data_IF_233679795169
#
_entry.id   IF_233679795169
#
_cell.length_a   1.000
_cell.length_b   1.000
_cell.length_c   1.000
_cell.angle_alpha   90.00
_cell.angle_beta   90.00
_cell.angle_gamma   90.00
#
_symmetry.space_group_name_H-M   'P 1'
#
loop_
_entity.id
_entity.type
_entity.pdbx_description
1 polymer ?
#
# COMPACT_ATOMS: atom_id res chain seq x y z
N UNK A 1 10.86 11.73 -23.51
CA UNK A 1 10.32 11.71 -22.37
C UNK A 1 9.14 10.63 -22.05
N UNK A 2 9.08 10.36 -20.87
CA UNK A 2 8.01 9.13 -21.21
C UNK A 2 7.07 10.38 -20.37
N UNK A 3 5.67 10.02 -20.21
CA UNK A 3 4.63 10.83 -20.24
C UNK A 3 4.62 10.31 -18.45
N UNK A 4 3.52 11.79 -18.13
CA UNK A 4 3.66 11.21 -16.37
C UNK A 4 2.79 10.31 -16.05
N UNK A 5 3.12 9.00 -14.88
CA UNK A 5 2.54 7.90 -14.76
C UNK A 5 2.04 7.61 -13.24
N UNK A 6 0.65 7.72 -13.16
CA UNK A 6 0.33 7.44 -12.08
C UNK A 6 0.32 5.91 -11.46
N UNK A 7 0.55 5.38 -10.43
CA UNK A 7 0.79 4.04 -9.96
C UNK A 7 -0.30 3.82 -8.71
N UNK A 8 -1.44 3.04 -8.64
CA UNK A 8 -2.17 3.03 -7.87
C UNK A 8 -2.56 1.99 -7.35
N UNK A 9 -2.75 1.68 -5.94
CA UNK A 9 -3.14 0.04 -5.23
C UNK A 9 -2.72 -0.14 -4.11
N UNK A 10 -3.36 -1.08 -3.25
CA UNK A 10 -2.54 -1.26 -1.97
C UNK A 10 -1.36 -1.21 -1.79
N UNK A 11 -0.63 -0.78 -0.34
CA UNK A 11 0.24 -0.54 0.56
C UNK A 11 1.45 -2.42 -0.40
N UNK A 12 2.28 -1.70 -0.75
CA UNK A 12 3.13 -2.88 -0.56
C UNK A 12 3.21 -4.14 -1.62
N UNK A 13 3.02 -3.57 -2.44
CA UNK A 13 2.84 -4.12 -3.88
C UNK A 13 3.89 -3.72 -4.93
N UNK A 14 4.40 -3.11 -4.98
CA UNK A 14 5.84 -2.33 -5.29
C UNK A 14 5.52 -1.36 -6.10
N UNK A 15 4.96 0.19 -5.97
CA UNK A 15 4.62 0.70 -6.32
C UNK A 15 6.09 1.73 -6.65
N UNK A 16 6.92 1.62 -5.25
CA UNK A 16 8.10 2.24 -5.53
C UNK A 16 9.19 1.50 -6.06
N UNK A 17 8.68 0.11 -6.01
CA UNK A 17 9.96 -0.87 -6.98
C UNK A 17 9.91 -0.75 -8.67
N UNK A 18 8.25 -0.25 -8.82
CA UNK A 18 8.71 0.10 -10.29
C UNK A 18 9.05 1.56 -10.73
N UNK A 19 8.72 1.98 -9.92
CA UNK A 19 8.99 3.77 -10.35
C UNK A 19 10.87 3.39 -10.40
N UNK A 20 11.42 2.97 -9.79
CA UNK A 20 12.85 2.42 -9.90
C UNK A 20 13.39 1.86 -11.49
N UNK A 21 12.62 0.89 -11.14
CA UNK A 21 12.58 -0.16 -12.80
C UNK A 21 12.14 1.27 -13.81
N UNK A 22 11.37 1.99 -14.16
CA UNK A 22 10.86 2.64 -14.77
C UNK A 22 12.36 4.12 -15.11
N UNK A 23 13.11 4.35 -14.05
CA UNK A 23 14.14 5.31 -14.10
C UNK A 23 14.91 4.13 -14.55
N UNK A 24 15.25 3.06 -14.24
CA UNK A 24 16.61 2.10 -14.70
C UNK A 24 16.36 1.54 -16.42
N UNK A 25 15.31 1.54 -16.81
CA UNK A 25 14.65 1.44 -17.70
C UNK A 25 14.74 2.62 -19.12
N UNK A 26 15.02 3.24 -18.25
CA UNK A 26 15.06 5.20 -19.03
C UNK A 26 16.45 5.73 -18.99
N UNK A 27 17.16 4.99 -18.72
CA UNK A 27 18.58 5.03 -18.00
C UNK A 27 18.73 6.49 -17.50
N UNK A 28 17.64 6.93 -16.57
CA UNK A 28 18.11 8.67 -16.36
C UNK A 28 17.78 8.60 -14.55
N UNK A 29 17.75 9.10 -14.07
CA UNK A 29 18.24 9.76 -12.73
C UNK A 29 16.64 9.51 -11.77
N UNK A 30 16.77 9.26 -10.66
CA UNK A 30 15.20 9.44 -10.09
C UNK A 30 15.72 9.96 -8.62
N UNK A 31 15.02 10.98 -8.42
CA UNK A 31 14.37 11.96 -7.10
C UNK A 31 12.81 11.54 -6.28
N UNK A 32 13.51 10.57 -4.74
CA UNK A 32 12.38 10.08 -4.53
C UNK A 32 11.52 11.05 -3.41
N UNK A 33 10.36 11.58 -3.19
CA UNK A 33 9.79 11.98 -2.12
C UNK A 33 8.66 11.30 -1.55
N UNK A 34 8.00 12.26 -0.92
CA UNK A 34 6.44 12.26 -0.33
C UNK A 34 5.41 13.10 -0.59
N UNK A 35 4.20 13.00 -0.46
CA UNK A 35 3.03 14.62 -0.40
C UNK A 35 3.25 14.77 0.78
N UNK A 36 3.75 14.21 1.69
CA UNK A 36 3.21 15.06 3.32
C UNK A 36 4.80 15.82 3.53
N UNK A 37 6.03 15.11 2.59
CA UNK A 37 7.26 15.70 2.67
C UNK A 37 7.35 16.79 1.74
N UNK A 38 6.24 17.47 1.00
CA UNK A 38 6.41 18.80 0.14
C UNK A 38 4.98 19.56 0.95
N UNK A 39 5.65 20.17 1.91
CA UNK A 39 4.61 21.03 2.52
C UNK A 39 4.34 22.55 2.00
N UNK A 40 5.44 23.19 1.36
CA UNK A 40 5.39 24.06 0.58
C UNK A 40 6.15 24.47 -0.30
N UNK A 41 5.60 25.28 -1.12
CA UNK A 41 6.20 25.37 -2.45
C UNK A 41 7.69 25.61 -3.01
N UNK A 42 8.33 26.15 -2.12
CA UNK A 42 10.00 26.18 -2.02
C UNK A 42 9.70 24.82 -1.85
N UNK A 43 9.89 24.21 -0.99
CA UNK A 43 10.52 22.49 -1.23
C UNK A 43 10.31 21.79 -2.62
N UNK A 44 8.94 21.68 -3.28
CA UNK A 44 9.15 21.52 -4.96
C UNK A 44 9.66 21.82 -5.66
N UNK A 45 9.68 23.17 -5.12
CA UNK A 45 10.44 23.82 -6.69
C UNK A 45 11.74 23.93 -6.36
N UNK A 46 12.78 23.18 -5.15
CA UNK A 46 14.14 23.65 -4.72
C UNK A 46 14.47 21.78 -5.43
N UNK A 47 13.24 20.69 -5.67
CA UNK A 47 13.41 19.32 -6.17
C UNK A 47 13.25 19.21 -7.58
N UNK A 48 12.58 20.58 -8.12
CA UNK A 48 12.54 20.30 -9.61
C UNK A 48 13.76 20.88 -9.98
N UNK A 49 14.12 22.15 -9.96
CA UNK A 49 14.95 22.59 -10.09
C UNK A 49 16.18 22.39 -10.36
N UNK A 50 16.48 21.09 -9.66
CA UNK A 50 17.63 20.34 -9.56
C UNK A 50 17.37 19.19 -10.51
N UNK A 51 16.02 18.52 -10.78
CA UNK A 51 16.16 17.55 -12.12
C UNK A 51 17.14 17.67 -13.17
N UNK A 52 17.91 16.73 -13.46
CA UNK A 52 18.11 16.92 -15.43
C UNK A 52 17.15 16.54 -16.14
N UNK A 53 17.15 16.90 -17.34
CA UNK A 53 16.44 16.27 -18.60
C UNK A 53 16.25 15.08 -18.84
N UNK A 54 15.14 14.47 -18.58
CA UNK A 54 14.53 13.50 -18.51
C UNK A 54 13.95 12.31 -17.36
N UNK A 55 14.77 13.34 -16.30
CA UNK A 55 14.70 12.59 -14.94
C UNK A 55 13.57 12.28 -14.25
N UNK A 56 13.20 11.80 -13.74
CA UNK A 56 11.76 10.67 -12.94
C UNK A 56 12.00 11.38 -11.43
N UNK A 57 10.97 12.42 -11.15
CA UNK A 57 10.04 12.88 -10.07
C UNK A 57 9.40 11.70 -9.72
N UNK A 58 9.32 11.17 -8.45
CA UNK A 58 8.61 9.80 -7.84
C UNK A 58 7.98 10.74 -6.47
N UNK A 59 6.72 10.72 -6.66
CA UNK A 59 6.29 11.10 -5.16
C UNK A 59 5.02 10.18 -4.62
N UNK A 60 5.79 9.72 -3.76
CA UNK A 60 4.28 8.64 -2.72
C UNK A 60 3.75 9.35 -2.02
N UNK A 61 2.67 8.60 -1.84
CA UNK A 61 1.15 8.90 -1.02
C UNK A 61 0.75 10.58 -1.82
N UNK A 62 0.83 10.89 -3.19
CA UNK A 62 1.04 11.63 -4.38
C UNK A 62 -0.39 12.43 -3.71
N UNK A 63 -1.57 11.85 -2.88
CA UNK A 63 -2.81 12.12 -2.79
C UNK A 63 -3.08 13.05 -1.61
N UNK A 64 -1.70 13.30 -0.47
CA UNK A 64 -1.62 14.29 0.48
C UNK A 64 -0.91 15.73 0.38
N UNK A 65 -0.29 16.02 -1.03
CA UNK A 65 -0.08 17.14 -1.44
C UNK A 65 -1.06 18.33 -0.76
N UNK A 66 -0.76 19.07 -0.06
CA UNK A 66 -1.39 20.51 -0.11
C UNK A 66 -2.11 20.86 -1.59
N UNK A 67 -3.12 21.64 -1.36
CA UNK A 67 -3.78 22.12 -2.24
C UNK A 67 -3.00 22.76 -3.24
N UNK A 68 -1.85 24.01 -2.18
CA UNK A 68 -0.99 24.92 -2.74
C UNK A 68 -0.16 24.00 -3.70
N UNK A 69 0.63 23.30 -3.42
CA UNK A 69 1.80 22.68 -3.87
C UNK A 69 1.26 21.77 -5.24
N UNK A 70 0.11 21.29 -4.60
CA UNK A 70 -0.45 21.05 -6.06
C UNK A 70 -0.63 21.67 -7.35
N UNK A 71 -0.51 22.86 -6.89
CA UNK A 71 -1.47 24.02 -7.88
C UNK A 71 0.21 23.92 -8.96
N UNK A 72 1.16 24.05 -7.94
CA UNK A 72 2.68 24.70 -8.55
C UNK A 72 2.83 23.06 -9.51
N UNK A 73 2.54 22.11 -8.78
CA UNK A 73 2.39 20.74 -9.39
C UNK A 73 2.24 20.97 -10.96
N UNK A 74 0.71 21.06 -10.86
CA UNK A 74 0.24 21.91 -12.91
C UNK A 74 0.77 21.78 -13.44
N UNK A 75 1.19 23.59 -12.84
CA UNK A 75 2.20 24.06 -14.17
C UNK A 75 3.78 23.71 -14.51
N UNK A 76 3.82 22.63 -13.63
CA UNK A 76 5.43 22.02 -13.71
C UNK A 76 4.89 21.07 -14.68
N UNK A 77 3.93 20.25 -14.17
CA UNK A 77 3.96 19.09 -15.50
C UNK A 77 3.10 19.74 -17.03
N UNK A 78 2.40 20.62 -17.09
CA UNK A 78 1.92 20.95 -18.39
C UNK A 78 3.34 22.00 -19.01
N UNK A 79 3.89 22.88 -18.28
CA UNK A 79 4.51 24.03 -18.97
C UNK A 79 6.13 23.78 -18.81
N UNK A 80 6.61 22.89 -18.17
CA UNK A 80 7.70 22.84 -17.38
C UNK A 80 8.21 23.96 -16.91
N UNK A 81 7.17 24.68 -16.24
CA UNK A 81 7.71 26.27 -15.56
C UNK A 81 7.01 26.13 -14.01
N UNK A 82 7.33 26.86 -12.92
CA UNK A 82 6.60 27.44 -12.02
C UNK A 82 6.63 28.51 -11.51
N UNK A 83 6.11 29.47 -11.40
CA UNK A 83 6.13 30.54 -10.64
C UNK A 83 6.00 30.91 -8.94
N UNK A 84 6.84 31.18 -8.41
CA UNK A 84 7.36 31.22 -7.18
C UNK A 84 7.16 32.68 -6.50
N UNK A 85 6.17 33.30 -5.71
CA UNK A 85 6.41 34.49 -5.13
C UNK A 85 7.75 34.65 -3.71
N UNK A 86 7.86 35.53 -4.63
CA UNK A 86 9.46 35.48 -3.01
C UNK A 86 8.84 36.32 -2.01
N UNK A 87 8.46 36.84 -1.98
CA UNK A 87 7.82 38.08 -0.97
C UNK A 87 5.97 38.04 -1.31
N UNK A 88 6.10 38.60 -0.03
CA UNK A 88 4.33 38.97 0.67
C UNK A 88 3.65 40.01 0.75
N UNK A 89 2.94 40.73 0.42
CA UNK A 89 2.21 41.86 0.33
C UNK A 89 2.05 43.03 -0.54
N UNK A 90 1.59 44.46 -1.10
CA UNK A 90 1.85 45.21 -2.12
C UNK A 90 2.46 45.58 -2.80
N UNK A 91 4.25 44.70 -2.38
CA UNK A 91 5.48 44.68 -3.35
C UNK A 91 5.84 43.23 -3.62
N UNK A 92 4.39 42.43 -3.60
CA UNK A 92 4.97 40.81 -3.86
C UNK A 92 5.54 40.66 -5.32
N UNK A 93 6.76 40.10 -5.49
CA UNK A 93 7.43 39.74 -6.91
C UNK A 93 7.24 37.63 -6.74
N UNK A 94 6.94 37.97 -8.15
CA UNK A 94 6.94 36.92 -8.55
C UNK A 94 8.24 36.64 -9.46
N UNK A 95 9.07 35.22 -8.94
CA UNK A 95 9.83 34.69 -9.91
C UNK A 95 9.95 33.83 -10.87
N UNK A 96 9.36 33.67 -12.35
CA UNK A 96 9.40 32.54 -13.06
C UNK A 96 10.51 31.80 -13.11
N UNK A 97 10.11 30.27 -13.13
CA UNK A 97 11.54 29.48 -13.49
C UNK A 97 11.09 28.31 -14.25
N UNK A 98 11.90 28.35 -15.43
CA UNK A 98 12.13 27.07 -16.64
C UNK A 98 12.48 26.19 -15.34
N UNK A 99 11.81 24.77 -16.03
CA UNK A 99 12.58 23.32 -15.50
C UNK A 99 12.71 23.01 -16.87
N UNK A 100 13.72 21.68 -16.42
CA UNK A 100 14.29 20.77 -17.20
C UNK A 100 12.74 19.66 -17.52
N UNK A 101 12.86 19.73 -18.34
CA UNK A 101 11.79 18.44 -19.06
C UNK A 101 11.81 17.42 -18.04
N UNK A 102 10.46 16.49 -17.56
CA UNK A 102 10.40 15.50 -16.67
C UNK A 102 9.67 14.07 -16.83
N UNK A 103 10.00 13.41 -15.97
CA UNK A 103 8.50 12.54 -15.78
C UNK A 103 8.44 12.52 -14.03
N UNK A 104 7.11 13.07 -13.80
CA UNK A 104 6.39 12.52 -12.69
C UNK A 104 5.87 11.02 -12.52
N UNK A 105 6.58 10.40 -11.31
CA UNK A 105 5.87 9.30 -11.03
C UNK A 105 4.89 9.66 -9.91
N UNK A 106 3.51 9.60 -9.89
CA UNK A 106 3.24 9.75 -8.68
C UNK A 106 2.22 7.90 -8.37
N UNK A 107 2.62 7.85 -6.65
CA UNK A 107 1.91 6.89 -6.03
C UNK A 107 0.99 6.88 -5.30
N UNK A 108 0.04 6.56 -5.16
CA UNK A 108 -1.32 6.46 -4.11
C UNK A 108 -1.75 5.00 -3.75
N UNK A 109 -2.21 5.14 -2.60
CA UNK A 109 -3.09 3.64 -2.26
C UNK A 109 -4.51 3.73 -3.37
N UNK A 110 -5.26 5.01 -3.14
CA UNK A 110 -6.70 5.01 -4.06
C UNK A 110 -6.18 6.10 -5.00
N UNK A 111 -6.75 6.50 -6.18
CA UNK A 111 -6.72 7.16 -7.40
C UNK A 111 -8.08 8.14 -7.00
N UNK A 112 -9.00 7.87 -6.43
CA UNK A 112 -9.95 8.40 -6.23
C UNK A 112 -9.58 9.65 -5.10
N UNK A 113 -8.33 9.58 -4.43
CA UNK A 113 -8.31 10.98 -4.04
C UNK A 113 -7.43 11.33 -4.55
N UNK A 114 -7.00 11.51 -5.09
CA UNK A 114 -6.93 12.67 -6.09
C UNK A 114 -7.98 13.81 -6.46
N UNK A 115 -7.49 14.82 -6.99
CA UNK A 115 -8.29 16.04 -7.44
C UNK A 115 -8.49 15.73 -9.03
N UNK A 116 -9.81 15.79 -9.46
CA UNK A 116 -9.62 15.22 -10.80
C UNK A 116 -8.54 16.22 -11.55
N UNK A 117 -8.37 17.70 -11.59
CA UNK A 117 -7.56 18.18 -12.29
C UNK A 117 -5.98 17.38 -12.39
N UNK A 118 -5.19 17.16 -11.15
CA UNK A 118 -4.05 16.59 -11.17
C UNK A 118 -3.96 14.98 -11.96
N UNK A 119 -5.54 14.13 -11.73
CA UNK A 119 -5.70 12.87 -12.16
C UNK A 119 -5.43 12.76 -13.93
N UNK A 120 -6.07 13.59 -14.28
CA UNK A 120 -6.09 13.96 -15.79
C UNK A 120 -4.78 14.62 -16.39
N UNK A 121 -3.85 14.72 -15.74
CA UNK A 121 -2.71 14.78 -16.24
C UNK A 121 -1.71 13.64 -15.76
N UNK A 122 -1.82 12.38 -15.67
CA UNK A 122 -1.16 11.05 -15.68
C UNK A 122 -1.35 10.44 -17.32
N UNK A 123 -0.34 10.64 -18.40
CA UNK A 123 -0.84 10.12 -19.38
C UNK A 123 -1.08 8.40 -19.90
N UNK A 124 -0.29 7.83 -18.28
CA UNK A 124 -0.06 6.55 -18.03
C UNK A 124 -0.63 6.05 -16.84
N UNK A 125 -2.00 5.60 -16.47
CA UNK A 125 -2.14 5.18 -15.36
C UNK A 125 -2.70 3.19 -15.16
N UNK A 126 -1.64 3.48 -14.16
CA UNK A 126 -1.67 1.79 -13.39
C UNK A 126 -1.93 1.40 -12.29
N UNK A 127 -2.89 0.45 -12.63
CA UNK A 127 -3.78 0.13 -11.20
C UNK A 127 -2.84 -1.26 -10.74
N UNK A 128 -1.87 -1.61 -9.73
CA UNK A 128 -1.44 -2.76 -9.19
C UNK A 128 -2.79 -3.54 -8.71
N UNK A 129 -2.46 -4.17 -8.55
CA UNK A 129 -3.97 -5.71 -7.83
C UNK A 129 -2.63 -6.26 -7.24
N UNK A 130 -3.73 -6.93 -6.15
CA UNK A 130 -2.92 -8.48 -5.45
C UNK A 130 -1.95 -9.70 -6.56
N UNK A 131 -0.92 -10.24 -5.45
CA UNK A 131 -0.20 -11.00 -6.40
C UNK A 131 -1.24 -12.29 -6.19
N UNK A 132 -1.53 -13.19 -6.80
CA UNK A 132 -1.78 -14.76 -6.52
C UNK A 132 -0.74 -15.56 -6.06
N UNK A 133 -1.06 -16.54 -4.76
CA UNK A 133 -0.24 -17.16 -4.34
C UNK A 133 0.90 -18.18 -5.29
N UNK A 134 0.58 -18.45 -5.91
CA UNK A 134 1.38 -18.80 -7.10
C UNK A 134 2.16 -17.61 -7.63
N UNK A 135 2.37 -16.81 -8.17
CA UNK A 135 3.39 -15.57 -8.66
C UNK A 135 4.11 -15.06 -6.89
N UNK A 136 3.16 -14.95 -6.32
CA UNK A 136 4.38 -14.93 -4.50
C UNK A 136 5.19 -16.33 -4.76
N UNK A 137 4.48 -17.30 -4.67
CA UNK A 137 5.47 -18.09 -4.60
C UNK A 137 7.09 -17.93 -5.31
N UNK A 138 6.81 -17.83 -6.23
CA UNK A 138 8.08 -16.99 -7.50
C UNK A 138 8.83 -16.35 -6.39
N UNK A 139 8.16 -15.62 -6.17
CA UNK A 139 9.01 -14.22 -5.41
C UNK A 139 10.00 -15.07 -4.52
N UNK A 140 9.15 -15.59 -3.42
CA UNK A 140 9.56 -16.01 -2.01
C UNK A 140 10.76 -16.89 -2.14
N UNK A 141 10.98 -17.92 -3.48
CA UNK A 141 11.64 -18.55 -4.09
C UNK A 141 12.99 -18.05 -4.13
N UNK A 142 12.73 -16.67 -5.08
CA UNK A 142 13.66 -15.68 -5.95
C UNK A 142 14.47 -15.27 -4.30
N UNK A 143 13.64 -14.66 -3.30
CA UNK A 143 13.76 -13.80 -2.33
C UNK A 143 14.76 -14.86 -1.50
N UNK A 144 14.37 -16.07 -1.51
CA UNK A 144 15.14 -17.00 -0.07
C UNK A 144 16.56 -17.91 -1.15
N UNK A 145 17.12 -17.22 -2.59
CA UNK A 145 18.27 -17.65 -3.11
C UNK A 145 19.07 -16.58 -2.85
N UNK A 146 18.26 -15.01 -2.70
CA UNK A 146 19.32 -14.03 -2.65
C UNK A 146 19.69 -14.19 -0.85
N UNK A 147 18.84 -14.12 -0.19
CA UNK A 147 18.88 -14.41 1.32
C UNK A 147 19.57 -16.01 2.00
N UNK A 148 20.26 -15.99 0.85
CA UNK A 148 20.83 -17.64 1.06
C UNK A 148 20.25 -18.68 2.38
N UNK A 149 18.49 -18.67 1.71
CA UNK A 149 18.03 -19.24 2.69
C UNK A 149 17.61 -20.48 2.00
N UNK A 150 17.96 -22.24 2.30
CA UNK A 150 17.20 -23.44 1.61
C UNK A 150 15.40 -23.38 2.10
N UNK A 151 14.86 -23.43 0.83
CA UNK A 151 13.80 -23.27 0.91
C UNK A 151 12.71 -24.84 -0.01
N UNK A 152 11.46 -25.52 0.58
CA UNK A 152 10.91 -26.16 -0.56
C UNK A 152 9.71 -25.51 -0.92
N UNK A 153 9.32 -25.93 -2.31
CA UNK A 153 8.26 -25.26 -3.14
C UNK A 153 7.05 -25.11 -1.98
N UNK A 154 6.59 -26.22 -1.45
CA UNK A 154 6.07 -26.42 -0.44
C UNK A 154 6.10 -25.09 0.48
N UNK A 155 7.06 -25.04 1.11
CA UNK A 155 7.22 -24.25 2.09
C UNK A 155 7.07 -22.95 1.90
N UNK A 156 7.89 -22.51 0.55
CA UNK A 156 7.52 -21.31 0.33
C UNK A 156 5.63 -20.68 -0.21
N UNK A 157 5.40 -21.82 -0.64
CA UNK A 157 3.94 -21.64 -0.95
C UNK A 157 2.98 -21.59 0.47
N UNK A 158 3.31 -21.87 1.42
CA UNK A 158 2.79 -22.15 2.51
C UNK A 158 2.97 -20.70 3.30
N UNK A 159 3.95 -19.63 2.90
CA UNK A 159 4.68 -18.46 3.14
C UNK A 159 3.93 -17.37 2.11
N UNK A 160 3.26 -17.79 1.02
CA UNK A 160 3.31 -17.49 -0.26
C UNK A 160 1.76 -17.26 -0.10
N UNK A 161 0.79 -17.97 0.38
CA UNK A 161 -0.63 -18.02 0.82
C UNK A 161 -1.13 -17.25 1.59
N UNK A 162 0.25 -17.07 3.01
CA UNK A 162 -0.60 -16.51 3.88
C UNK A 162 -0.10 -14.67 3.61
N UNK A 163 0.27 -14.35 2.44
CA UNK A 163 1.62 -12.92 2.53
C UNK A 163 0.30 -12.17 2.04
N UNK A 164 -1.16 -12.25 1.98
CA UNK A 164 -2.59 -11.26 1.33
C UNK A 164 -1.91 -10.74 0.36
N UNK A 165 -1.17 -11.81 -0.69
CA UNK A 165 -1.02 -11.60 -1.79
C UNK A 165 0.14 -10.07 -1.87
N UNK A 166 0.49 -9.89 -1.13
CA UNK A 166 1.61 -8.81 -1.20
C UNK A 166 3.09 -8.90 -0.94
N UNK A 167 4.44 -8.98 -2.17
CA UNK A 167 5.22 -9.33 -1.82
C UNK A 167 6.11 -8.62 -0.57
N UNK A 168 5.78 -7.54 -0.18
CA UNK A 168 6.27 -6.92 1.04
C UNK A 168 6.16 -7.97 2.43
N UNK A 169 4.76 -8.32 2.58
CA UNK A 169 4.25 -9.05 3.42
C UNK A 169 4.90 -10.68 3.40
N UNK A 170 5.00 -11.10 2.03
CA UNK A 170 6.19 -12.32 2.04
C UNK A 170 7.47 -12.43 1.92
N UNK A 171 8.07 -11.69 1.56
CA UNK A 171 9.92 -11.16 2.21
C UNK A 171 9.60 -11.00 3.19
N UNK A 172 8.48 -10.20 4.05
CA UNK A 172 9.17 -9.67 5.75
C UNK A 172 8.45 -11.74 6.30
N UNK A 173 7.67 -12.30 6.23
CA UNK A 173 7.68 -13.72 6.50
C UNK A 173 8.85 -14.26 6.34
N UNK A 174 9.37 -14.70 5.56
CA UNK A 174 10.35 -15.15 4.60
C UNK A 174 11.25 -15.10 5.68
N UNK A 175 11.74 -13.45 5.97
CA UNK A 175 13.09 -13.62 6.30
C UNK A 175 12.95 -14.10 8.14
N UNK A 176 11.82 -13.71 8.75
CA UNK A 176 11.25 -14.30 9.91
C UNK A 176 11.14 -15.88 10.45
N UNK A 177 10.77 -16.69 9.12
CA UNK A 177 11.01 -17.86 9.37
C UNK A 177 12.32 -18.91 8.81
N UNK A 178 13.20 -18.14 8.01
CA UNK A 178 14.57 -18.48 7.99
C UNK A 178 14.77 -18.02 9.54
N UNK A 179 14.78 -17.36 10.41
CA UNK A 179 15.20 -17.53 11.62
C UNK A 179 14.92 -18.41 12.79
N UNK A 180 13.26 -18.61 12.48
CA UNK A 180 13.14 -19.78 12.84
C UNK A 180 13.64 -21.47 12.62
N UNK A 181 14.00 -21.60 10.96
CA UNK A 181 14.48 -22.53 10.59
C UNK A 181 15.82 -22.63 10.70
N UNK A 182 16.41 -21.57 11.11
CA UNK A 182 18.27 -21.51 11.77
C UNK A 182 18.24 -22.23 13.46
N UNK A 183 17.16 -21.82 14.10
CA UNK A 183 16.93 -22.06 15.51
C UNK A 183 16.53 -23.54 15.94
N UNK A 184 15.46 -23.56 15.44
CA UNK A 184 14.32 -24.92 15.78
C UNK A 184 14.57 -25.72 14.31
N UNK A 185 14.78 -25.49 13.13
CA UNK A 185 14.86 -26.91 12.43
C UNK A 185 16.50 -27.34 12.04
N UNK A 186 16.62 -27.43 10.88
CA UNK A 186 18.22 -27.87 10.09
C UNK A 186 18.87 -26.49 9.09
N UNK A 187 18.12 -25.68 9.33
CA UNK A 187 18.55 -24.45 8.44
C UNK A 187 17.43 -24.14 6.84
N UNK A 188 16.51 -25.40 6.71
CA UNK A 188 15.79 -25.31 5.18
C UNK A 188 14.09 -24.76 5.94
N UNK A 189 14.01 -24.46 5.08
CA UNK A 189 12.13 -24.40 5.55
C UNK A 189 11.53 -25.02 4.41
N UNK A 190 11.00 -25.84 5.24
CA UNK A 190 10.20 -27.14 4.75
C UNK A 190 8.38 -26.64 4.85
N UNK A 191 7.46 -27.51 4.75
CA UNK A 191 6.50 -26.98 5.13
C UNK A 191 5.87 -26.97 6.66
N UNK A 192 6.39 -27.61 6.99
CA UNK A 192 6.17 -27.96 8.78
C UNK A 192 7.19 -26.78 9.38
N UNK A 193 8.33 -26.31 9.26
CA UNK A 193 8.73 -25.29 9.88
C UNK A 193 8.39 -23.86 9.21
N UNK A 194 7.65 -23.74 8.31
CA UNK A 194 6.87 -22.62 7.66
C UNK A 194 5.61 -22.40 8.56
N UNK A 195 4.97 -23.73 8.73
CA UNK A 195 3.53 -23.64 9.67
C UNK A 195 3.94 -23.22 11.01
N UNK A 196 4.68 -23.67 11.27
CA UNK A 196 5.11 -23.49 12.79
C UNK A 196 5.28 -21.92 13.06
N UNK A 197 6.19 -21.40 12.18
CA UNK A 197 6.56 -20.16 12.44
C UNK A 197 5.59 -19.20 12.06
N UNK A 198 4.91 -19.69 10.97
CA UNK A 198 3.67 -18.83 10.70
C UNK A 198 2.65 -18.81 12.07
N UNK A 199 2.50 -19.78 12.55
CA UNK A 199 1.47 -19.60 13.29
C UNK A 199 2.26 -19.36 14.94
N UNK A 200 3.59 -19.23 15.13
CA UNK A 200 4.21 -18.35 15.87
C UNK A 200 4.16 -17.08 15.81
N UNK A 201 3.85 -16.44 14.43
CA UNK A 201 3.91 -15.04 14.22
C UNK A 201 2.32 -14.25 14.37
N UNK A 202 1.58 -15.70 14.57
CA UNK A 202 0.22 -14.93 15.16
C UNK A 202 -0.53 -14.88 13.34
N UNK A 203 0.22 -15.49 12.26
CA UNK A 203 -0.57 -15.07 10.78
C UNK A 203 -1.53 -16.60 10.59
N UNK A 204 -2.66 -16.63 10.86
CA UNK A 204 -3.68 -17.89 10.10
C UNK A 204 -3.19 -18.09 9.11
N UNK A 205 -4.15 -19.40 8.72
CA UNK A 205 -4.55 -20.04 7.78
C UNK A 205 -4.26 -19.10 6.51
N UNK A 206 -5.29 -18.04 6.45
CA UNK A 206 -6.43 -16.86 5.80
C UNK A 206 -5.28 -15.59 5.81
N UNK A 207 -4.05 -16.07 5.99
CA UNK A 207 -2.66 -14.86 6.49
C UNK A 207 -3.06 -13.20 7.36
N UNK A 208 -4.40 -13.91 7.96
CA UNK A 208 -4.83 -12.70 9.00
C UNK A 208 -4.01 -12.72 9.93
N UNK A 209 -3.55 -11.80 10.66
CA UNK A 209 -2.76 -11.47 11.92
C UNK A 209 -3.57 -10.94 13.00
N UNK A 210 -3.07 -10.39 14.16
CA UNK A 210 -3.51 -10.25 15.48
C UNK A 210 -4.39 -9.06 15.27
N UNK A 211 -4.23 -7.91 14.70
CA UNK A 211 -5.02 -6.50 14.36
C UNK A 211 -6.13 -6.98 13.32
N UNK A 212 -6.40 -8.00 12.06
CA UNK A 212 -6.78 -8.08 11.38
C UNK A 212 -8.57 -8.94 12.12
N UNK A 213 -7.82 -10.48 13.11
CA UNK A 213 -8.36 -10.58 14.05
C UNK A 213 -9.20 -9.79 14.96
N UNK A 214 -8.63 -8.63 15.53
CA UNK A 214 -9.06 -7.93 16.41
C UNK A 214 -10.03 -6.83 16.20
N UNK A 215 -9.88 -6.55 14.93
CA UNK A 215 -10.98 -5.50 13.81
C UNK A 215 -12.38 -6.71 13.95
N UNK A 216 -12.30 -7.71 13.10
CA UNK A 216 -13.18 -9.11 13.20
C UNK A 216 -14.06 -9.12 14.38
N UNK A 217 -13.06 -9.63 15.59
CA UNK A 217 -13.67 -9.81 17.19
C UNK A 217 -14.40 -8.41 17.55
N UNK A 218 -13.76 -7.59 17.38
CA UNK A 218 -14.34 -6.21 18.08
C UNK A 218 -16.11 -5.88 17.03
N UNK A 219 -16.09 -5.82 15.74
CA UNK A 219 -17.04 -5.70 14.92
C UNK A 219 -18.30 -6.57 15.54
N UNK A 220 -17.73 -7.89 15.88
CA UNK A 220 -18.78 -9.05 15.95
C UNK A 220 -19.24 -9.58 17.19
N UNK A 221 -18.08 -9.17 18.59
CA UNK A 221 -18.60 -9.36 19.70
C UNK A 221 -18.85 -8.08 20.62
N UNK A 222 -18.38 -6.95 20.05
CA UNK A 222 -18.64 -5.46 20.79
C UNK A 222 -20.02 -4.87 19.97
N UNK A 223 -20.17 -5.13 18.64
CA UNK A 223 -21.10 -4.40 18.04
C UNK A 223 -22.34 -5.26 16.99
N UNK A 224 -21.78 -6.90 17.65
CA UNK A 224 -23.24 -7.87 17.32
C UNK A 224 -23.18 -7.81 15.89
N UNK A 225 -21.90 -7.97 15.13
CA UNK A 225 -21.41 -8.26 13.47
C UNK A 225 -22.03 -6.71 12.82
N UNK A 226 -22.45 -5.36 13.54
CA UNK A 226 -22.24 -4.28 12.90
C UNK A 226 -23.36 -3.62 12.49
N UNK A 227 -24.31 -2.73 11.51
CA UNK A 227 -23.31 -1.61 10.82
C UNK A 227 -22.37 -0.55 12.34
N UNK A 228 -21.29 -1.01 11.65
CA UNK A 228 -20.51 0.34 12.99
C UNK A 228 -19.45 1.28 11.87
N UNK A 229 -19.49 2.31 12.79
CA UNK A 229 -18.54 3.65 12.00
C UNK A 229 -16.93 3.06 11.90
N UNK A 230 -16.56 3.23 10.72
CA UNK A 230 -14.81 3.34 10.93
C UNK A 230 -14.30 3.82 12.25
N UNK A 231 -14.68 5.62 12.83
CA UNK A 231 -14.10 6.46 13.82
C UNK A 231 -14.37 4.73 15.28
N UNK A 232 -15.37 4.32 15.14
CA UNK A 232 -15.79 3.75 16.50
C UNK A 232 -15.00 2.00 16.37
N UNK A 233 -14.97 1.73 15.30
CA UNK A 233 -13.80 0.72 15.23
C UNK A 233 -12.64 0.79 15.70
N UNK A 234 -11.48 1.85 15.18
CA UNK A 234 -10.46 2.48 15.23
C UNK A 234 -10.15 2.70 16.68
N UNK A 235 -11.46 3.10 17.66
CA UNK A 235 -10.90 3.67 18.74
C UNK A 235 -11.33 2.50 19.87
N UNK A 236 -12.22 1.44 19.42
CA UNK A 236 -12.44 0.20 19.76
C UNK A 236 -11.29 -0.67 20.24
N UNK A 237 -10.37 -0.37 18.61
CA UNK A 237 -8.86 -1.35 18.81
C UNK A 237 -7.79 -0.68 18.96
N UNK A 238 -8.23 0.76 19.17
CA UNK A 238 -6.35 1.45 19.60
C UNK A 238 -5.57 1.63 18.58
N UNK A 239 -6.70 2.12 17.43
CA UNK A 239 -5.65 2.31 15.98
C UNK A 239 -6.52 3.85 15.40
N UNK A 240 -5.69 3.77 14.03
CA UNK A 240 -5.74 5.21 13.59
C UNK A 240 -6.85 5.03 12.45
N UNK A 241 -8.24 5.83 12.20
CA UNK A 241 -9.33 5.40 11.35
C UNK A 241 -8.89 5.54 9.49
N UNK A 242 -7.31 5.82 9.62
CA UNK A 242 -6.52 6.33 8.08
C UNK A 242 -6.48 4.51 8.23
N UNK A 243 -4.87 4.36 8.88
CA UNK A 243 -4.85 2.91 9.11
C UNK A 243 -5.82 2.08 9.19
N UNK A 244 -6.79 1.71 9.23
CA UNK A 244 -7.75 0.65 9.49
C UNK A 244 -8.54 0.85 7.92
N UNK A 245 -8.59 1.88 7.15
CA UNK A 245 -9.06 2.11 6.00
C UNK A 245 -7.83 1.52 5.19
N UNK A 246 -6.98 1.73 5.15
CA UNK A 246 -6.28 1.40 3.92
C UNK A 246 -5.14 0.55 4.10
N UNK A 247 -4.95 0.04 5.07
CA UNK A 247 -4.26 -1.04 5.19
C UNK A 247 -4.57 -2.20 5.94
N UNK A 248 -5.82 -2.06 6.57
CA UNK A 248 -6.67 -4.14 6.98
C UNK A 248 -7.44 -4.02 5.89
N UNK A 249 -8.56 -2.62 6.07
CA UNK A 249 -10.00 -3.27 5.52
C UNK A 249 -9.44 -3.76 3.97
N UNK A 250 -9.12 -3.11 3.00
CA UNK A 250 -8.76 -3.83 1.81
C UNK A 250 -8.74 -4.88 1.51
N UNK A 251 -7.97 -5.69 2.24
CA UNK A 251 -7.58 -7.37 2.36
C UNK A 251 -8.91 -7.64 3.12
N UNK A 252 -9.59 -7.56 4.44
CA UNK A 252 -10.58 -8.09 4.97
C UNK A 252 -11.92 -8.49 3.71
N UNK A 253 -11.57 -6.82 3.32
CA UNK A 253 -13.08 -6.94 2.27
C UNK A 253 -12.77 -7.75 0.99
N UNK A 254 -11.69 -8.18 0.67
CA UNK A 254 -11.39 -8.72 -0.55
C UNK A 254 -11.38 -10.08 -0.19
N UNK A 255 -11.11 -10.90 1.03
CA UNK A 255 -11.12 -12.44 1.47
C UNK A 255 -12.81 -12.35 1.64
N UNK A 256 -13.34 -11.05 2.08
CA UNK A 256 -14.87 -11.21 2.27
C UNK A 256 -15.22 -11.79 3.63
N UNK A 257 -14.51 -11.08 5.07
CA UNK A 257 -14.59 -11.29 5.95
C UNK A 257 -15.32 -9.55 6.18
N UNK A 258 -15.31 -8.42 5.84
CA UNK A 258 -15.82 -7.50 5.47
C UNK A 258 -16.27 -6.76 5.00
N UNK A 259 -17.50 -6.00 5.30
CA UNK A 259 -18.60 -5.77 4.24
C UNK A 259 -18.57 -4.29 4.20
N UNK A 260 -18.49 -3.28 3.82
CA UNK A 260 -18.90 -1.82 3.59
C UNK A 260 -20.03 -1.44 3.11
N UNK A 261 -21.17 -0.43 4.07
CA UNK A 261 -22.21 -0.63 3.83
C UNK A 261 -22.70 0.99 3.95
N UNK A 262 -24.00 1.86 3.71
CA UNK A 262 -23.62 3.12 3.78
C UNK A 262 -24.21 3.84 5.47
N UNK A 263 -23.87 2.39 6.37
CA UNK A 263 -24.14 2.62 7.61
C UNK A 263 -23.17 2.42 8.62
N UNK A 264 -22.22 1.76 7.91
CA UNK A 264 -20.86 1.21 8.45
C UNK A 264 -20.10 0.21 7.49
N UNK A 265 -19.64 -0.83 8.43
CA UNK A 265 -18.61 -1.76 8.42
C UNK A 265 -19.87 -2.64 9.41
N UNK A 266 -19.76 -4.46 8.22
CA UNK A 266 -20.56 -5.16 8.99
C UNK A 266 -19.66 -6.52 8.70
N UNK A 267 -19.77 -7.48 10.11
CA UNK A 267 -19.08 -8.28 9.53
C UNK A 267 -19.42 -9.29 8.46
N UNK A 268 -18.86 -10.15 7.91
CA UNK A 268 -19.90 -11.32 6.96
C UNK A 268 -19.85 -12.75 7.47
N UNK A 269 -20.56 -13.74 7.15
CA UNK A 269 -20.54 -15.09 7.56
C UNK A 269 -18.87 -15.66 7.11
N UNK A 270 -18.24 -15.31 6.78
CA UNK A 270 -17.26 -15.81 6.54
C UNK A 270 -16.21 -15.85 7.54
N UNK A 271 -16.67 -14.09 8.70
CA UNK A 271 -15.79 -13.61 9.47
C UNK A 271 -16.52 -14.56 10.92
N UNK A 272 -17.57 -15.01 10.83
CA UNK A 272 -17.91 -15.52 11.89
C UNK A 272 -17.58 -17.45 11.76
N UNK A 273 -17.56 -17.53 11.01
CA UNK A 273 -16.81 -19.40 10.79
C UNK A 273 -15.43 -19.28 10.96
N UNK A 274 -14.85 -18.22 10.49
CA UNK A 274 -12.98 -17.86 10.61
C UNK A 274 -13.07 -17.78 11.96
N UNK A 275 -13.46 -17.01 13.06
CA UNK A 275 -13.72 -16.73 14.16
C UNK A 275 -14.36 -17.91 15.19
N UNK A 276 -14.34 -19.07 14.43
CA UNK A 276 -15.51 -19.57 15.20
C UNK A 276 -16.89 -19.14 16.22
N UNK A 277 -17.61 -18.82 15.60
CA UNK A 277 -18.75 -17.70 16.39
C UNK A 277 -20.34 -18.29 15.61
N UNK A 278 -21.01 -18.20 16.57
CA UNK A 278 -22.57 -18.24 15.64
C UNK A 278 -22.84 -17.03 14.67
N UNK A 279 -23.30 -17.38 13.83
CA UNK A 279 -23.89 -15.81 12.82
C UNK A 279 -25.16 -16.02 12.94
N UNK A 280 -25.91 -14.97 13.44
CA UNK A 280 -26.94 -14.74 13.45
C UNK A 280 -28.34 -15.07 12.66
N UNK A 281 -27.69 -14.58 11.26
CA UNK A 281 -28.75 -15.42 9.53
C UNK A 281 -28.85 -16.45 9.87
N UNK A 282 -28.53 -17.21 10.87
CA UNK A 282 -29.03 -18.26 10.32
C UNK A 282 -30.25 -18.92 11.34
N UNK A 283 -30.97 -17.74 11.94
CA UNK A 283 -32.01 -18.04 13.42
C UNK A 283 -33.67 -17.75 12.50
N UNK A 284 -33.71 -17.56 10.95
CA UNK A 284 -34.60 -17.00 10.09
C UNK A 284 -35.11 -17.76 8.97
N UNK A 285 -34.79 -18.84 9.40
CA UNK A 285 -35.16 -19.83 7.94
C UNK A 285 -35.38 -21.33 8.38
N UNK A 286 -36.37 -21.28 9.11
CA UNK A 286 -37.08 -22.25 9.50
C UNK A 286 -38.15 -22.17 9.36
N UNK A 287 -39.11 -23.10 8.10
CA UNK A 287 -40.50 -23.71 7.62
C UNK A 287 -40.99 -22.19 6.92
#
# INVERSE_FOLDING_TARGET
PLDHVLLHGPPGLGKTTLSYIIANEMSVGIKVTSGPVLDKPGDLAGLLTNLDTGDILFIDEIHRLSPLVEEYLYSAMEDFKIDIMLESGPNARSVQINLNPFTLVGATTRSGLLTAPLRARFGINSRLAYYDAKLLTTIVLRSSEILKTPITDEGAYEIARRSRGTPRIANALLRRTRDFAQIKGNGEIDTEIARYALNALNVDEHGLDEMDNKILITIIDKFKGGPVGLKTIATAVGDDEGTIEEVYEPFLIQEGFLMRTARGREATEAAYKHLKRNYPGQMGKLF
#
